data_IF_783330379852
#
_entry.id   IF_783330379852
#
_cell.length_a   1.000
_cell.length_b   1.000
_cell.length_c   1.000
_cell.angle_alpha   90.00
_cell.angle_beta   90.00
_cell.angle_gamma   90.00
#
_symmetry.space_group_name_H-M   'P 1'
#
loop_
_entity.id
_entity.type
_entity.pdbx_description
1 polymer ?
#
# COMPACT_ATOMS: atom_id res chain seq x y z
N UNK A 1 -28.54 57.64 0.70
CA UNK A 1 -28.10 56.82 -0.27
C UNK A 1 -26.73 56.19 0.37
N UNK A 2 -26.08 55.49 1.43
CA UNK A 2 -24.83 55.29 1.86
C UNK A 2 -24.25 53.32 2.08
N UNK A 3 -25.31 52.57 1.53
CA UNK A 3 -25.26 51.25 1.54
C UNK A 3 -24.40 50.46 0.67
N UNK A 4 -23.67 51.33 -0.52
CA UNK A 4 -22.82 50.48 -1.20
C UNK A 4 -21.19 50.75 -0.39
N UNK A 5 -20.51 52.01 0.40
CA UNK A 5 -19.86 52.13 0.61
C UNK A 5 -19.39 51.42 2.21
N UNK A 6 -20.32 51.04 2.93
CA UNK A 6 -20.83 49.84 4.24
C UNK A 6 -20.04 49.07 3.57
N UNK A 7 -20.64 48.18 2.61
CA UNK A 7 -20.65 46.80 2.04
C UNK A 7 -19.03 46.78 1.66
N UNK A 8 -18.34 47.60 1.19
CA UNK A 8 -16.93 47.58 0.51
C UNK A 8 -16.23 47.65 1.62
N UNK A 9 -16.55 48.75 2.77
CA UNK A 9 -15.59 48.26 4.08
C UNK A 9 -15.40 46.79 4.82
N UNK A 10 -17.38 46.42 4.96
CA UNK A 10 -17.10 45.13 5.81
C UNK A 10 -16.52 43.91 4.68
N UNK A 11 -16.56 43.98 3.13
CA UNK A 11 -15.66 42.92 2.48
C UNK A 11 -14.70 43.12 2.62
N UNK A 12 -13.96 44.08 3.01
CA UNK A 12 -12.20 44.36 2.85
C UNK A 12 -11.60 43.61 4.40
N UNK A 13 -12.40 43.84 5.72
CA UNK A 13 -12.51 43.12 7.14
C UNK A 13 -12.48 41.76 6.63
N UNK A 14 -13.50 41.27 6.13
CA UNK A 14 -13.60 39.97 5.93
C UNK A 14 -12.60 39.20 5.17
N UNK A 15 -12.08 39.58 4.62
CA UNK A 15 -11.14 39.01 3.36
C UNK A 15 -9.78 38.81 4.46
N UNK A 16 -9.49 40.23 4.82
CA UNK A 16 -8.14 40.25 5.80
C UNK A 16 -8.43 39.37 7.15
N UNK A 17 -9.87 39.29 7.49
CA UNK A 17 -9.61 37.90 8.50
C UNK A 17 -9.85 36.69 7.93
N UNK A 18 -9.97 36.62 7.18
CA UNK A 18 -10.15 34.92 5.94
C UNK A 18 -8.67 34.82 5.78
N UNK A 19 -8.00 35.54 4.93
CA UNK A 19 -6.33 35.76 4.78
C UNK A 19 -5.11 34.91 6.40
N UNK A 20 -5.64 35.63 7.27
CA UNK A 20 -5.10 35.41 8.60
C UNK A 20 -5.39 33.95 9.43
N UNK A 21 -6.56 34.15 8.74
CA UNK A 21 -7.23 32.14 9.84
C UNK A 21 -7.21 31.30 8.63
N UNK A 22 -7.44 31.20 7.43
CA UNK A 22 -7.73 30.25 6.42
C UNK A 22 -6.34 29.42 6.62
N UNK A 23 -5.14 29.66 6.68
CA UNK A 23 -3.98 28.68 7.06
C UNK A 23 -3.99 27.45 7.68
N UNK A 24 -4.36 28.22 9.19
CA UNK A 24 -4.48 27.56 10.51
C UNK A 24 -5.84 26.96 10.49
N UNK A 25 -6.90 27.10 9.38
CA UNK A 25 -8.15 26.33 9.71
C UNK A 25 -7.64 25.30 8.46
N UNK A 26 -7.21 24.90 7.30
CA UNK A 26 -6.78 24.56 6.37
C UNK A 26 -5.76 23.27 6.80
N UNK A 27 -4.75 23.61 7.58
CA UNK A 27 -3.71 23.08 8.75
C UNK A 27 -4.50 22.28 8.86
N UNK A 28 -5.34 22.09 10.20
CA UNK A 28 -6.35 21.40 11.19
C UNK A 28 -7.38 20.66 9.91
N UNK A 29 -7.61 21.41 9.53
CA UNK A 29 -8.95 20.17 8.11
C UNK A 29 -7.40 19.28 7.84
N UNK A 30 -6.81 19.34 7.15
CA UNK A 30 -5.82 18.46 6.83
C UNK A 30 -5.17 16.90 7.91
N UNK A 31 -4.91 18.41 9.22
CA UNK A 31 -4.52 16.96 10.02
C UNK A 31 -6.00 16.10 10.72
N UNK A 32 -6.79 16.28 10.65
CA UNK A 32 -7.85 16.08 11.68
C UNK A 32 -8.39 15.04 10.58
N UNK A 33 -8.89 15.86 9.45
CA UNK A 33 -9.82 14.81 8.31
C UNK A 33 -9.07 14.47 7.47
N UNK A 34 -7.58 14.67 7.00
CA UNK A 34 -7.01 14.03 6.32
C UNK A 34 -6.37 12.42 6.62
N UNK A 35 -7.25 11.59 5.87
CA UNK A 35 -7.24 10.31 6.48
C UNK A 35 -6.11 9.93 5.26
N UNK A 36 -5.16 9.50 5.44
CA UNK A 36 -4.43 8.53 4.31
C UNK A 36 -4.97 7.54 4.05
N UNK A 37 -5.86 7.15 2.37
CA UNK A 37 -6.07 6.06 2.22
C UNK A 37 -5.32 5.24 1.37
N UNK A 38 -3.66 5.27 2.13
CA UNK A 38 -2.72 3.98 1.73
C UNK A 38 -3.68 2.78 2.14
N UNK A 39 -4.49 1.45 0.65
CA UNK A 39 -5.00 -0.01 1.44
C UNK A 39 -3.38 -0.60 1.49
N UNK A 40 -2.81 -1.33 2.42
CA UNK A 40 -1.72 -1.60 2.38
C UNK A 40 -2.28 -3.63 2.02
N UNK A 41 -1.32 -4.02 1.30
CA UNK A 41 -1.93 -5.47 0.82
C UNK A 41 -1.74 -5.97 2.12
N UNK A 42 -2.48 -7.05 1.74
CA UNK A 42 -3.19 -7.82 3.02
C UNK A 42 -1.85 -9.06 3.46
N UNK A 43 -1.80 -9.15 4.76
CA UNK A 43 -0.49 -9.73 4.82
C UNK A 43 -1.12 -11.45 5.40
N UNK A 44 -1.01 -12.14 5.01
CA UNK A 44 -1.42 -13.86 5.37
C UNK A 44 -0.72 -14.47 6.16
N UNK A 45 -1.00 -15.41 6.35
CA UNK A 45 0.15 -16.50 7.81
C UNK A 45 -0.14 -16.20 9.09
N UNK A 46 0.37 -16.73 10.41
CA UNK A 46 -0.27 -16.46 11.50
C UNK A 46 0.36 -15.49 11.87
N UNK A 47 -0.43 -14.90 12.87
CA UNK A 47 -0.09 -13.65 13.47
C UNK A 47 0.22 -13.58 14.98
N UNK A 48 1.15 -12.98 15.73
CA UNK A 48 1.80 -13.38 16.62
C UNK A 48 1.64 -11.26 17.56
N UNK A 49 1.16 -11.37 18.42
CA UNK A 49 1.30 -10.38 19.07
C UNK A 49 2.73 -9.95 19.87
N UNK A 50 3.23 -8.97 18.89
CA UNK A 50 4.68 -8.10 20.01
C UNK A 50 3.93 -7.85 21.33
N UNK A 51 5.77 -7.98 21.88
CA UNK A 51 6.21 -6.98 23.13
C UNK A 51 5.84 -5.98 23.08
N UNK A 52 6.19 -5.59 21.77
CA UNK A 52 6.50 -3.83 21.43
C UNK A 52 5.03 -2.95 20.96
N UNK A 53 5.40 -2.31 21.57
CA UNK A 53 3.94 -0.83 21.39
C UNK A 53 3.82 0.17 20.25
N UNK A 54 3.39 0.74 19.50
CA UNK A 54 3.86 2.19 19.23
C UNK A 54 2.81 2.87 19.59
N UNK A 55 2.90 4.32 19.74
CA UNK A 55 2.06 5.21 19.96
C UNK A 55 1.28 6.18 19.15
N UNK A 56 -0.03 5.85 18.88
CA UNK A 56 -1.07 6.80 18.09
C UNK A 56 -2.06 7.49 18.99
N UNK A 57 -2.07 8.93 19.21
CA UNK A 57 -2.28 9.91 20.04
C UNK A 57 -2.89 9.67 21.24
N UNK A 58 -1.43 9.44 21.63
CA UNK A 58 -0.87 8.79 22.90
C UNK A 58 -1.58 7.54 23.52
N UNK A 59 -2.25 6.48 23.06
CA UNK A 59 -2.74 5.29 22.98
C UNK A 59 -1.44 4.43 22.04
N UNK A 60 -0.96 3.24 23.21
CA UNK A 60 -0.39 2.63 22.95
C UNK A 60 -0.86 0.95 22.44
N UNK A 61 -0.67 0.70 20.69
CA UNK A 61 -1.04 -0.09 20.60
C UNK A 61 -0.12 -1.23 20.25
N UNK A 62 -0.45 -2.51 20.62
CA UNK A 62 0.58 -3.19 20.58
C UNK A 62 0.89 -4.14 18.55
N UNK A 63 1.90 -4.09 18.67
CA UNK A 63 2.43 -4.75 16.96
C UNK A 63 2.10 -5.88 16.56
N UNK A 64 1.93 -5.94 15.62
CA UNK A 64 1.78 -7.68 15.29
C UNK A 64 3.20 -8.20 14.45
N UNK A 65 3.67 -9.27 14.97
CA UNK A 65 4.26 -10.08 13.86
C UNK A 65 4.13 -10.51 13.50
N UNK A 66 4.51 -10.49 11.82
CA UNK A 66 3.54 -11.26 10.62
C UNK A 66 4.83 -12.46 10.35
N UNK A 67 4.42 -13.49 9.67
CA UNK A 67 5.43 -14.26 8.80
C UNK A 67 6.20 -14.22 8.14
N UNK A 68 7.24 -14.26 7.99
CA UNK A 68 8.29 -14.39 6.57
C UNK A 68 8.76 -15.67 6.19
N UNK A 69 8.80 -15.04 5.00
CA UNK A 69 9.70 -16.50 4.44
C UNK A 69 10.72 -16.78 4.71
N UNK A 70 11.47 -17.91 5.06
CA UNK A 70 13.05 -18.33 5.43
C UNK A 70 13.42 -18.09 3.68
N UNK A 71 14.63 -17.60 3.88
CA UNK A 71 15.44 -17.50 2.91
C UNK A 71 15.70 -19.19 1.93
N UNK A 72 15.51 -19.38 0.73
CA UNK A 72 15.92 -20.58 0.17
C UNK A 72 16.58 -20.06 -1.68
N UNK A 73 17.22 -21.39 -1.76
CA UNK A 73 17.39 -21.39 -3.47
C UNK A 73 17.25 -23.40 -3.41
N UNK A 74 17.04 -22.55 -4.75
CA UNK A 74 15.95 -23.49 -5.64
C UNK A 74 16.68 -23.36 -7.12
N UNK A 75 16.48 -24.50 -7.86
CA UNK A 75 17.03 -24.55 -9.04
C UNK A 75 15.64 -24.08 -10.03
N UNK A 76 16.35 -23.28 -10.88
CA UNK A 76 15.12 -22.57 -12.07
C UNK A 76 15.46 -24.07 -13.16
N UNK A 77 14.43 -23.66 -14.19
CA UNK A 77 13.99 -24.50 -15.38
C UNK A 77 15.31 -24.48 -16.54
N UNK A 78 15.91 -23.69 -16.43
CA UNK A 78 17.76 -23.44 -17.03
C UNK A 78 18.51 -24.16 -16.28
N UNK A 79 18.45 -24.71 -15.09
CA UNK A 79 19.42 -24.76 -13.98
C UNK A 79 20.61 -24.03 -13.43
N UNK A 80 19.73 -23.18 -12.97
CA UNK A 80 20.21 -22.04 -12.85
C UNK A 80 19.82 -21.58 -11.07
N UNK A 81 20.67 -21.69 -10.55
CA UNK A 81 20.42 -21.17 -9.06
C UNK A 81 19.88 -19.71 -8.83
N UNK A 82 18.36 -19.88 -7.97
CA UNK A 82 17.59 -18.88 -7.74
C UNK A 82 17.58 -18.45 -6.08
N UNK A 83 17.87 -17.90 -5.13
CA UNK A 83 17.78 -17.42 -3.90
C UNK A 83 16.67 -15.74 -3.88
N UNK A 84 16.24 -16.10 -3.08
CA UNK A 84 15.08 -14.87 -2.54
C UNK A 84 15.93 -13.30 -2.47
N UNK A 85 17.34 -13.63 -1.87
CA UNK A 85 18.32 -12.08 -2.03
C UNK A 85 18.62 -11.64 -3.35
N UNK A 86 18.19 -12.73 -5.11
CA UNK A 86 18.06 -12.01 -5.85
C UNK A 86 17.21 -11.01 -6.30
N UNK A 87 15.74 -11.13 -5.41
CA UNK A 87 14.72 -10.21 -5.91
C UNK A 87 14.53 -9.38 -4.47
N UNK A 88 15.85 -9.24 -3.53
CA UNK A 88 15.30 -8.13 -2.97
C UNK A 88 15.29 -6.66 -3.09
N UNK A 89 14.41 -6.04 -2.47
CA UNK A 89 13.55 -4.58 -3.33
C UNK A 89 12.27 -4.72 -4.35
N UNK A 90 12.13 -5.73 -4.53
CA UNK A 90 11.60 -6.25 -5.63
C UNK A 90 9.80 -7.22 -5.30
N UNK A 91 8.91 -6.89 -5.60
CA UNK A 91 7.70 -7.57 -5.49
C UNK A 91 7.83 -8.65 -5.88
N UNK A 92 7.68 -9.91 -5.28
CA UNK A 92 7.76 -10.93 -5.88
C UNK A 92 6.17 -11.90 -5.82
N UNK A 93 6.06 -12.19 -6.61
CA UNK A 93 4.51 -13.11 -6.70
C UNK A 93 4.90 -14.87 -6.69
N UNK A 94 4.89 -15.16 -6.09
CA UNK A 94 5.07 -17.05 -6.14
C UNK A 94 3.96 -17.50 -6.06
N UNK A 95 4.19 -18.93 -6.52
CA UNK A 95 2.79 -19.66 -7.07
C UNK A 95 2.77 -21.10 -6.78
N UNK A 96 2.25 -21.91 -6.43
CA UNK A 96 2.43 -23.50 -6.17
C UNK A 96 1.82 -24.08 -7.65
N UNK A 97 2.24 -24.54 -8.58
CA UNK A 97 2.24 -25.48 -9.49
C UNK A 97 2.51 -26.61 -10.17
N UNK A 98 1.91 -27.76 -9.51
CA UNK A 98 2.04 -28.59 -10.65
C UNK A 98 1.83 -29.31 -12.00
N UNK A 99 2.37 -29.74 -12.52
CA UNK A 99 2.49 -30.26 -14.01
C UNK A 99 1.09 -31.01 -14.44
N UNK A 100 0.38 -31.40 -13.49
CA UNK A 100 -0.62 -32.58 -13.94
C UNK A 100 -1.39 -32.24 -13.30
N UNK A 101 -2.03 -30.47 -12.98
CA UNK A 101 -3.51 -30.59 -12.60
C UNK A 101 -4.36 -30.01 -13.71
N UNK A 102 -6.04 -30.87 -13.76
CA UNK A 102 -6.96 -30.43 -14.43
C UNK A 102 -7.85 -30.61 -14.06
N UNK A 103 -8.00 -29.58 -13.22
CA UNK A 103 -8.92 -28.98 -12.10
C UNK A 103 -9.76 -27.28 -13.36
N UNK A 104 -10.79 -27.22 -13.07
CA UNK A 104 -11.46 -26.07 -13.49
C UNK A 104 -10.67 -24.85 -12.71
N UNK A 105 -10.64 -25.24 -11.24
CA UNK A 105 -9.65 -24.13 -10.40
C UNK A 105 -8.39 -23.95 -11.10
N UNK A 106 -7.88 -24.59 -11.19
CA UNK A 106 -6.34 -24.43 -11.78
C UNK A 106 -6.10 -24.23 -13.51
N UNK A 107 -7.01 -24.36 -14.11
CA UNK A 107 -7.19 -23.72 -15.26
C UNK A 107 -7.52 -22.07 -15.26
N UNK A 108 -8.64 -21.56 -14.50
CA UNK A 108 -8.87 -20.16 -14.03
C UNK A 108 -7.12 -19.54 -13.21
N UNK A 109 -6.71 -20.87 -12.50
CA UNK A 109 -5.66 -19.44 -11.81
C UNK A 109 -4.25 -19.57 -12.79
N UNK A 110 -4.37 -20.40 -14.03
CA UNK A 110 -3.48 -20.24 -14.84
C UNK A 110 -3.92 -19.30 -15.66
N UNK A 111 -5.20 -19.23 -16.45
CA UNK A 111 -5.55 -17.77 -16.74
C UNK A 111 -5.26 -16.51 -16.49
N UNK A 112 -5.34 -16.40 -15.31
CA UNK A 112 -5.58 -15.17 -14.29
C UNK A 112 -3.85 -14.99 -14.16
N UNK A 113 -2.90 -16.12 -13.95
CA UNK A 113 -1.36 -15.58 -14.33
C UNK A 113 -0.85 -15.17 -15.47
N UNK A 114 -1.15 -16.07 -16.22
CA UNK A 114 -0.76 -15.54 -17.87
C UNK A 114 -1.44 -13.94 -18.00
N UNK A 115 -2.49 -13.71 -17.22
CA UNK A 115 -3.03 -12.37 -17.55
C UNK A 115 -2.17 -11.33 -16.83
N UNK A 116 -1.53 -11.83 -15.34
CA UNK A 116 -1.15 -11.04 -14.93
C UNK A 116 0.62 -10.40 -15.36
N UNK A 117 0.93 -11.89 -16.13
CA UNK A 117 2.18 -12.11 -16.68
C UNK A 117 2.44 -10.71 -18.01
N UNK A 118 1.13 -10.84 -18.95
CA UNK A 118 1.03 -9.96 -20.03
C UNK A 118 0.88 -8.71 -19.47
N UNK A 119 0.64 -7.99 -18.30
CA UNK A 119 0.40 -7.35 -17.58
C UNK A 119 1.70 -6.17 -17.00
N UNK A 120 2.71 -7.47 -16.60
CA UNK A 120 3.68 -6.96 -15.49
C UNK A 120 5.27 -6.74 -16.67
N UNK A 121 5.15 -7.82 -17.22
CA UNK A 121 6.17 -8.26 -18.19
C UNK A 121 7.18 -7.46 -18.39
N UNK A 122 6.49 -6.13 -18.61
CA UNK A 122 7.97 -4.93 -19.14
C UNK A 122 8.23 -4.61 -17.47
N UNK A 123 7.83 -4.39 -16.25
CA UNK A 123 7.64 -4.01 -14.85
C UNK A 123 9.55 -4.21 -14.24
N UNK A 124 10.01 -3.46 -14.15
CA UNK A 124 11.39 -4.52 -14.02
C UNK A 124 11.30 -5.05 -12.12
N UNK A 125 10.16 -4.21 -11.23
CA UNK A 125 9.37 -3.95 -10.14
C UNK A 125 8.63 -5.31 -9.95
N UNK A 126 8.24 -5.90 -10.78
CA UNK A 126 7.43 -7.08 -10.39
C UNK A 126 7.96 -8.28 -11.24
N UNK A 127 8.37 -9.21 -10.45
CA UNK A 127 8.44 -10.32 -10.59
C UNK A 127 7.54 -12.01 -10.03
N UNK A 128 7.74 -12.36 -10.90
CA UNK A 128 6.72 -13.50 -11.03
C UNK A 128 7.25 -14.75 -10.99
N UNK A 129 7.33 -15.96 -10.13
CA UNK A 129 7.80 -17.37 -9.76
C UNK A 129 6.81 -18.12 -9.68
N UNK A 130 6.60 -19.56 -9.96
CA UNK A 130 6.23 -20.68 -10.20
C UNK A 130 6.82 -21.50 -9.41
N UNK A 131 6.58 -22.53 -8.53
CA UNK A 131 7.22 -23.35 -7.66
C UNK A 131 6.80 -24.74 -7.56
#
# INVERSE_FOLDING_TARGET
MNGSSRKKKISTILILAAILVMPGFLYYLLQDQGKNRYKPLAIFGPKQVATTFHSVRGKQIPDTIYHKVDDFALLNQDGDTVTLNSWKGKVLVVNLFYTQVNSDGSKAARIAMQGFDKLYQKNQMVHLASV
#
